data_IF_629523689429
#
_entry.id   IF_629523689429
#
_cell.length_a   1.000
_cell.length_b   1.000
_cell.length_c   1.000
_cell.angle_alpha   90.00
_cell.angle_beta   90.00
_cell.angle_gamma   90.00
#
_symmetry.space_group_name_H-M   'P 1'
#
loop_
_entity.id
_entity.type
_entity.pdbx_description
1 polymer ?
#
# COMPACT_ATOMS: atom_id res chain seq x y z
N UNK A 1 15.20 18.65 0.53
CA UNK A 1 16.09 17.83 1.46
C UNK A 1 15.33 16.94 1.67
N UNK A 2 16.27 15.69 1.76
CA UNK A 2 15.44 14.25 1.66
C UNK A 2 15.04 13.87 3.23
N UNK A 3 14.14 13.53 3.48
CA UNK A 3 13.56 13.01 4.95
C UNK A 3 14.19 11.51 5.40
N UNK A 4 14.97 11.59 6.25
CA UNK A 4 15.87 10.69 6.87
C UNK A 4 15.26 9.95 8.56
N UNK A 5 14.05 10.43 8.43
CA UNK A 5 12.99 9.98 9.98
C UNK A 5 13.05 9.13 9.61
N UNK A 6 13.08 7.97 10.86
CA UNK A 6 12.61 6.51 10.42
C UNK A 6 13.28 5.48 9.04
N UNK A 7 14.56 6.19 8.60
CA UNK A 7 15.20 5.40 7.80
C UNK A 7 15.10 3.87 8.41
N UNK A 8 15.91 3.63 9.14
CA UNK A 8 15.83 2.53 10.05
C UNK A 8 14.76 1.73 9.94
N UNK A 9 13.57 2.14 10.01
CA UNK A 9 12.54 1.40 10.09
C UNK A 9 11.65 1.07 8.68
N UNK A 10 11.95 1.69 7.78
CA UNK A 10 11.72 1.22 6.45
C UNK A 10 12.69 0.43 5.48
N UNK A 11 13.40 0.16 6.22
CA UNK A 11 14.96 -0.91 5.66
C UNK A 11 14.14 -2.14 6.87
N UNK A 12 13.90 -2.51 7.69
CA UNK A 12 13.82 -3.43 9.05
C UNK A 12 12.71 -4.25 8.17
N UNK A 13 12.93 -5.24 7.68
CA UNK A 13 12.72 -6.40 6.80
C UNK A 13 11.68 -7.24 8.14
N UNK A 14 12.14 -6.89 9.78
CA UNK A 14 11.16 -7.28 10.53
C UNK A 14 10.12 -6.90 11.38
N UNK A 15 10.12 -5.65 10.68
CA UNK A 15 9.11 -4.46 11.22
C UNK A 15 7.50 -4.75 10.49
N UNK A 16 6.87 -4.92 10.72
CA UNK A 16 5.22 -5.35 10.37
C UNK A 16 4.64 -4.15 9.95
N UNK A 17 3.19 -3.63 10.34
CA UNK A 17 2.92 -2.73 9.63
C UNK A 17 3.35 -1.01 9.55
N UNK A 18 3.46 -0.91 10.18
CA UNK A 18 4.29 0.12 10.86
C UNK A 18 5.72 0.65 9.45
N UNK A 19 6.22 -0.21 9.32
CA UNK A 19 7.09 -0.51 7.42
C UNK A 19 6.33 0.05 6.56
N UNK A 20 4.96 -0.56 6.49
CA UNK A 20 4.17 0.05 5.41
C UNK A 20 4.18 1.29 5.55
N UNK A 21 3.31 1.76 6.49
CA UNK A 21 2.81 2.86 7.04
C UNK A 21 3.60 3.99 6.69
N UNK A 22 5.30 3.99 7.23
CA UNK A 22 6.27 5.12 7.21
C UNK A 22 6.73 4.96 5.17
N UNK A 23 6.44 3.90 4.77
CA UNK A 23 6.87 3.74 3.24
C UNK A 23 5.59 4.66 2.43
N UNK A 24 4.29 4.60 2.71
CA UNK A 24 3.17 5.47 2.25
C UNK A 24 3.37 6.59 2.67
N UNK A 25 3.81 7.46 3.84
CA UNK A 25 3.56 8.33 4.25
C UNK A 25 4.60 9.13 3.27
N UNK A 26 6.38 8.70 3.44
CA UNK A 26 7.18 9.21 2.29
C UNK A 26 6.64 9.25 0.57
N UNK A 27 5.84 8.16 0.24
CA UNK A 27 5.40 8.08 -1.27
C UNK A 27 4.59 9.57 -1.29
N UNK A 28 3.85 9.72 -0.24
CA UNK A 28 3.09 10.93 -0.24
C UNK A 28 3.51 11.81 0.37
N UNK A 29 4.50 12.52 0.19
CA UNK A 29 5.07 13.44 1.27
C UNK A 29 5.04 14.66 -0.20
N UNK A 30 4.21 15.64 0.43
CA UNK A 30 4.00 16.57 -0.96
C UNK A 30 5.91 17.15 -1.79
N UNK A 31 7.07 16.92 -0.44
CA UNK A 31 8.26 17.64 -1.13
C UNK A 31 8.96 16.85 -1.81
N UNK A 32 9.26 15.69 -1.15
CA UNK A 32 9.98 14.32 -1.49
C UNK A 32 9.62 13.48 -2.03
N UNK A 33 8.41 12.65 -1.75
CA UNK A 33 7.58 11.48 -2.43
C UNK A 33 7.32 11.90 -3.84
N UNK A 34 6.74 10.31 -4.05
CA UNK A 34 6.25 10.22 -5.78
C UNK A 34 5.32 11.20 -6.32
N UNK A 35 5.83 11.85 -7.33
CA UNK A 35 3.97 12.97 -7.88
C UNK A 35 3.25 11.88 -7.82
N UNK A 36 3.24 10.44 -8.45
CA UNK A 36 1.84 9.94 -8.59
C UNK A 36 1.02 9.97 -7.51
N UNK A 37 1.83 9.31 -6.55
CA UNK A 37 1.31 9.40 -5.39
C UNK A 37 0.67 10.55 -4.92
N UNK A 38 1.52 11.50 -4.62
CA UNK A 38 0.82 12.47 -4.31
C UNK A 38 -0.22 13.59 -4.99
N UNK A 39 -0.30 12.95 -6.10
CA UNK A 39 -1.59 13.64 -6.86
C UNK A 39 -2.98 12.66 -6.44
N UNK A 40 -2.37 11.94 -5.89
CA UNK A 40 -4.05 10.01 -5.90
C UNK A 40 -4.46 11.07 -4.52
N UNK A 41 -6.25 10.99 -4.72
CA UNK A 41 -7.19 11.11 -3.84
C UNK A 41 -7.86 9.78 -3.53
N UNK A 42 -9.02 10.23 -2.57
CA UNK A 42 -10.13 8.86 -2.32
C UNK A 42 -10.41 8.19 -3.75
N UNK A 43 -11.35 8.95 -4.43
CA UNK A 43 -12.10 8.66 -5.61
C UNK A 43 -11.01 8.40 -6.70
N UNK A 44 -10.03 8.68 -7.02
CA UNK A 44 -8.75 8.15 -7.44
C UNK A 44 -8.34 6.76 -7.46
N UNK A 45 -8.30 6.60 -5.98
CA UNK A 45 -7.55 5.27 -5.58
C UNK A 45 -9.16 4.28 -5.54
N UNK A 46 -10.02 4.76 -5.22
CA UNK A 46 -11.24 3.75 -4.86
C UNK A 46 -11.71 2.75 -5.98
N UNK A 47 -11.87 3.17 -7.32
CA UNK A 47 -11.74 1.70 -8.32
C UNK A 47 -10.55 0.85 -8.19
N UNK A 48 -9.24 1.10 -7.85
CA UNK A 48 -8.26 0.24 -7.70
C UNK A 48 -9.05 -0.72 -6.04
N UNK A 49 -9.22 -0.24 -5.57
CA UNK A 49 -9.88 -0.81 -3.72
C UNK A 49 -10.50 -1.90 -4.18
N UNK A 50 -11.47 -1.33 -5.35
CA UNK A 50 -12.75 -2.17 -5.36
C UNK A 50 -12.01 -3.82 -6.48
N UNK A 51 -11.13 -3.54 -7.17
CA UNK A 51 -10.78 -4.11 -8.43
C UNK A 51 -9.63 -5.08 -7.12
N UNK A 52 -9.17 -4.71 -6.45
CA UNK A 52 -8.39 -5.48 -5.36
C UNK A 52 -9.21 -6.19 -4.48
N UNK A 53 -10.06 -6.16 -4.11
CA UNK A 53 -11.42 -6.65 -3.59
C UNK A 53 -12.02 -7.84 -4.14
N UNK A 54 -12.24 -7.53 -5.49
CA UNK A 54 -12.58 -8.99 -6.09
C UNK A 54 -11.48 -9.50 -6.70
N UNK A 55 -10.36 -9.30 -7.15
CA UNK A 55 -9.25 -10.38 -6.91
C UNK A 55 -9.61 -10.98 -5.61
N UNK A 56 -8.82 -10.57 -4.64
CA UNK A 56 -9.25 -11.58 -3.34
C UNK A 56 -10.48 -12.78 -3.06
N UNK A 57 -11.36 -12.36 -3.72
CA UNK A 57 -12.87 -13.08 -3.94
C UNK A 57 -12.71 -13.78 -4.61
N UNK A 58 -12.04 -14.07 -5.97
CA UNK A 58 -11.54 -14.78 -6.97
C UNK A 58 -11.25 -15.47 -6.79
N UNK A 59 -9.96 -15.39 -6.00
CA UNK A 59 -8.48 -16.30 -5.67
C UNK A 59 -9.06 -17.29 -5.06
N UNK A 60 -10.13 -16.97 -3.32
CA UNK A 60 -10.80 -17.75 -2.68
C UNK A 60 -11.79 -18.68 -3.54
N UNK A 61 -12.83 -18.28 -4.21
CA UNK A 61 -13.51 -19.07 -5.16
C UNK A 61 -12.69 -20.51 -5.90
N UNK A 62 -11.35 -19.71 -6.16
CA UNK A 62 -10.03 -20.25 -7.67
C UNK A 62 -9.90 -21.42 -6.39
N UNK A 63 -10.02 -21.18 -4.96
CA UNK A 63 -9.24 -22.19 -4.00
C UNK A 63 -7.39 -21.96 -4.74
N UNK A 64 -6.89 -20.39 -5.08
CA UNK A 64 -5.49 -20.71 -5.53
C UNK A 64 -5.06 -19.37 -4.45
N UNK A 65 -4.92 -20.48 -3.13
CA UNK A 65 -4.33 -20.21 -2.44
C UNK A 65 -2.83 -19.35 -2.18
N UNK A 66 -1.84 -19.31 -2.81
CA UNK A 66 -0.63 -18.73 -3.38
C UNK A 66 -1.03 -17.18 -3.72
N UNK A 67 -1.82 -17.21 -5.07
CA UNK A 67 -2.76 -16.04 -5.38
C UNK A 67 -3.21 -15.13 -4.01
N UNK A 68 -3.90 -15.58 -3.87
CA UNK A 68 -4.49 -15.29 -2.41
C UNK A 68 -4.23 -14.19 -1.75
N UNK A 69 -2.48 -14.92 -1.15
CA UNK A 69 -1.31 -14.01 -0.50
C UNK A 69 -1.15 -13.40 -1.21
N UNK A 70 -0.79 -13.24 -2.29
CA UNK A 70 -0.70 -11.94 -3.05
C UNK A 70 -1.71 -10.86 -3.11
N UNK A 71 -2.98 -11.35 -3.59
CA UNK A 71 -3.72 -10.19 -3.91
C UNK A 71 -4.35 -9.45 -2.28
N UNK A 72 -4.06 -10.10 -0.90
CA UNK A 72 -4.22 -9.79 0.22
C UNK A 72 -3.47 -8.87 0.63
N UNK A 73 -2.53 -9.04 0.56
CA UNK A 73 -0.77 -7.71 -0.08
C UNK A 73 -1.07 -6.82 -0.58
N UNK A 74 -1.81 -7.11 -1.84
CA UNK A 74 -2.36 -5.75 -2.31
C UNK A 74 -3.51 -4.98 -1.84
N UNK A 75 -4.47 -5.68 -1.25
CA UNK A 75 -5.38 -4.93 -0.72
C UNK A 75 -5.44 -4.41 0.62
N UNK A 76 -4.32 -4.82 0.87
CA UNK A 76 -3.52 -4.36 2.50
C UNK A 76 -3.03 -3.02 1.89
N UNK A 77 -2.38 -3.46 1.06
CA UNK A 77 -1.58 -2.21 0.71
C UNK A 77 -2.86 -1.12 0.00
N UNK A 78 -3.64 -0.86 -0.73
CA UNK A 78 -4.81 -0.02 -1.17
C UNK A 78 -5.41 1.00 0.54
N UNK A 79 -5.17 -0.15 1.39
CA UNK A 79 -6.18 0.16 2.70
C UNK A 79 -4.79 1.18 3.74
N UNK A 80 -3.60 0.77 3.28
CA UNK A 80 -2.55 2.04 3.74
C UNK A 80 -2.65 3.08 3.33
N UNK A 81 -3.44 3.06 1.60
CA UNK A 81 -2.74 4.36 0.91
C UNK A 81 -3.64 5.12 1.57
N UNK A 82 -5.30 4.92 1.61
CA UNK A 82 -6.59 5.74 2.04
C UNK A 82 -6.06 6.33 3.57
N UNK A 83 -5.13 6.08 4.48
CA UNK A 83 -5.00 6.11 5.84
C UNK A 83 -4.17 7.67 5.71
N UNK A 84 -3.15 7.83 4.64
CA UNK A 84 -2.47 9.08 4.21
C UNK A 84 -3.20 10.45 3.92
#
# INVERSE_FOLDING_TARGET
MADTRNDALIHDRDAGIERLLEIMRRLRDPDTGCPWDIEQDFDSIAPYTIEEAYEVADAIERCDWPELEGELGDLLLQTVYHTQ
#
